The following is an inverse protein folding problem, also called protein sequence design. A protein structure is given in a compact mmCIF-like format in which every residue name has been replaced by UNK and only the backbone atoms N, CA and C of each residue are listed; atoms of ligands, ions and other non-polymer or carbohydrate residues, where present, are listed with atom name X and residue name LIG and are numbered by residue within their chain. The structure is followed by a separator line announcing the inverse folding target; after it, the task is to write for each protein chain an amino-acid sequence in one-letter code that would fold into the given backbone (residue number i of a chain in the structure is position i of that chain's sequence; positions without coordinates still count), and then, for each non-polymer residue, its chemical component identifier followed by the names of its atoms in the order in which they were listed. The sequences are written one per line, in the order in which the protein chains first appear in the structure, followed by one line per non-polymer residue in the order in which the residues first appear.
data_IF_617775535446
#
_entry.id   IF_617775535446
#
_cell.length_a   1.000
_cell.length_b   1.000
_cell.length_c   1.000
_cell.angle_alpha   90.00
_cell.angle_beta   90.00
_cell.angle_gamma   90.00
#
_symmetry.space_group_name_H-M   'P 1'
#
loop_
_entity.id
_entity.type
_entity.pdbx_description
1 polymer ?
#
# COMPACT_ATOMS: atom_id res chain seq x y z
N UNK A 1 -8.29 -18.50 0.58
CA UNK A 1 -6.74 -17.80 -0.90
C UNK A 1 -6.05 -19.26 -1.66
N UNK A 2 -6.25 -18.91 -3.01
CA UNK A 2 -5.27 -20.35 -3.59
C UNK A 2 -4.25 -20.31 -3.31
N UNK A 3 -3.73 -21.65 -3.43
CA UNK A 3 -2.71 -22.28 -2.81
C UNK A 3 -1.00 -21.57 -3.55
N UNK A 4 -1.22 -21.08 -4.68
CA UNK A 4 -0.44 -20.53 -5.61
C UNK A 4 0.33 -18.89 -5.48
N UNK A 5 -0.88 -18.61 -4.86
CA UNK A 5 -1.15 -17.45 -4.39
C UNK A 5 -0.13 -16.91 -3.32
N UNK A 6 -1.01 -17.88 -2.34
CA UNK A 6 0.03 -18.31 -0.77
C UNK A 6 1.87 -18.51 -1.24
N UNK A 7 2.03 -19.36 -2.30
CA UNK A 7 3.54 -19.54 -2.26
C UNK A 7 4.14 -18.21 -2.82
N UNK A 8 3.74 -17.72 -3.93
CA UNK A 8 4.23 -15.87 -4.19
C UNK A 8 3.92 -14.67 -3.35
N UNK A 9 3.25 -15.28 -2.37
CA UNK A 9 2.76 -14.00 -1.33
C UNK A 9 4.33 -13.32 -0.88
N UNK A 10 4.50 -11.92 -1.23
CA UNK A 10 5.85 -11.41 -0.61
C UNK A 10 5.53 -11.18 1.19
N UNK A 11 6.57 -11.52 1.72
CA UNK A 11 7.02 -11.39 3.25
C UNK A 11 5.69 -12.49 3.82
N UNK A 12 4.92 -13.39 3.24
CA UNK A 12 4.82 -14.37 3.99
C UNK A 12 5.57 -15.30 5.37
N UNK A 13 6.81 -15.41 5.62
CA UNK A 13 7.18 -15.57 5.93
C UNK A 13 7.42 -14.38 7.26
N UNK A 14 7.68 -13.40 7.18
CA UNK A 14 7.32 -12.17 8.01
C UNK A 14 6.45 -12.38 8.81
N UNK A 15 5.13 -12.12 8.12
CA UNK A 15 3.58 -12.42 8.61
C UNK A 15 3.46 -13.59 9.38
N UNK A 16 3.68 -15.01 9.05
CA UNK A 16 4.28 -15.97 9.79
C UNK A 16 4.80 -16.04 11.67
N UNK A 17 6.29 -15.39 10.85
CA UNK A 17 6.77 -15.25 12.28
C UNK A 17 6.39 -13.89 12.83
N UNK A 18 5.28 -12.86 12.87
CA UNK A 18 4.84 -12.44 13.66
C UNK A 18 3.31 -12.80 14.45
N UNK A 19 2.84 -14.04 13.62
CA UNK A 19 1.47 -14.66 13.97
C UNK A 19 0.08 -14.27 13.18
N UNK A 20 0.73 -13.38 12.34
CA UNK A 20 -0.47 -12.88 11.85
C UNK A 20 -0.29 -13.49 9.94
N UNK A 21 -0.29 -14.51 9.70
CA UNK A 21 -0.25 -15.34 8.25
C UNK A 21 -1.33 -15.71 8.14
N UNK A 22 -2.21 -15.83 8.66
CA UNK A 22 -4.26 -15.60 8.53
C UNK A 22 -4.83 -14.35 8.72
N UNK A 23 -4.01 -13.54 9.00
CA UNK A 23 -4.66 -11.86 9.00
C UNK A 23 -4.69 -11.38 7.93
N UNK A 24 -5.51 -12.06 6.37
CA UNK A 24 -5.34 -11.34 5.44
C UNK A 24 -5.70 -9.73 5.49
N UNK A 25 -6.26 -9.18 6.53
CA UNK A 25 -6.53 -7.73 6.45
C UNK A 25 -5.46 -7.11 7.02
N UNK A 26 -4.85 -7.47 7.85
CA UNK A 26 -3.74 -6.70 8.37
C UNK A 26 -2.49 -6.98 7.48
N UNK A 27 -2.57 -8.04 6.42
CA UNK A 27 -1.27 -7.94 5.82
C UNK A 27 -1.68 -7.15 4.26
N UNK A 28 -3.35 -6.93 3.91
CA UNK A 28 -3.39 -5.90 3.17
C UNK A 28 -2.59 -4.65 3.34
N UNK A 29 -3.51 -3.89 4.97
CA UNK A 29 -2.94 -2.98 5.16
C UNK A 29 -1.38 -2.58 5.50
N UNK A 30 -1.10 -3.59 5.61
CA UNK A 30 1.02 -3.77 5.43
C UNK A 30 1.11 -3.39 4.13
N UNK A 31 0.95 -3.95 3.28
CA UNK A 31 1.10 -3.96 1.36
C UNK A 31 0.83 -2.03 1.30
N UNK A 32 -0.13 -2.01 1.66
CA UNK A 32 -0.89 -0.32 1.06
C UNK A 32 -0.28 0.28 1.97
N UNK A 33 0.08 0.22 3.09
CA UNK A 33 1.21 1.09 3.60
C UNK A 33 2.25 1.04 2.75
N UNK A 34 3.33 0.29 2.70
CA UNK A 34 4.10 0.11 1.57
C UNK A 34 3.94 0.80 0.29
N UNK A 35 3.33 0.56 0.09
CA UNK A 35 2.36 1.20 -1.44
C UNK A 35 2.42 2.84 -1.19
N UNK A 36 1.69 3.10 -0.22
CA UNK A 36 1.99 4.40 0.07
C UNK A 36 2.90 5.12 0.31
N UNK A 37 4.18 4.63 1.27
CA UNK A 37 5.42 5.20 1.11
C UNK A 37 6.18 5.25 0.18
N UNK A 38 6.23 4.33 -0.90
CA UNK A 38 6.83 4.38 -2.17
C UNK A 38 6.19 5.48 -3.03
N UNK A 39 4.91 5.84 -2.74
CA UNK A 39 4.73 6.69 -3.91
C UNK A 39 5.11 8.47 -3.10
N UNK A 40 4.94 8.20 -2.28
CA UNK A 40 5.57 9.63 -1.63
C UNK A 40 6.84 9.82 -1.47
N UNK A 41 7.91 8.83 -1.82
CA UNK A 41 9.18 8.83 -2.35
C UNK A 41 9.13 9.23 -3.90
N UNK A 42 8.14 8.77 -5.01
CA UNK A 42 8.03 8.88 -6.10
C UNK A 42 7.66 10.55 -6.19
N UNK A 43 6.64 11.23 -5.48
CA UNK A 43 6.27 12.46 -5.62
C UNK A 43 7.73 13.53 -5.57
N UNK A 44 8.09 13.12 -4.29
CA UNK A 44 8.91 13.75 -3.81
C UNK A 44 10.45 13.94 -4.93
N UNK A 45 10.69 12.79 -5.44
CA UNK A 45 12.11 13.04 -6.76
C UNK A 45 11.51 13.46 -7.55
N UNK A 46 9.85 13.75 -8.20
CA UNK A 46 10.05 14.46 -8.84
C UNK A 46 8.94 15.65 -8.91
N UNK A 47 9.43 16.18 -7.59
CA UNK A 47 8.76 17.60 -7.27
C UNK A 47 9.29 18.85 -7.86
N UNK A 48 10.23 18.83 -8.49
CA UNK A 48 10.93 20.17 -9.34
C UNK A 48 11.22 19.49 -10.37
N UNK A 49 11.10 18.52 -10.80
CA UNK A 49 11.05 17.81 -12.23
C UNK A 49 10.40 18.24 -13.21
N UNK A 50 10.67 19.79 -14.20
CA UNK A 50 10.17 20.53 -15.35
C UNK A 50 9.75 19.86 -16.30
N UNK A 51 10.12 18.66 -16.63
CA UNK A 51 9.63 17.89 -18.21
C UNK A 51 8.42 16.67 -17.50
N UNK A 52 8.21 16.55 -16.24
CA UNK A 52 6.72 16.20 -16.00
C UNK A 52 5.58 17.25 -15.53
N UNK A 53 4.53 17.15 -16.28
CA UNK A 53 3.31 18.26 -15.97
C UNK A 53 2.94 18.47 -15.09
N UNK A 54 2.71 19.40 -14.32
CA UNK A 54 2.14 20.00 -12.81
C UNK A 54 0.95 18.73 -12.50
N UNK A 55 -0.21 18.92 -13.74
CA UNK A 55 -1.30 17.99 -13.77
C UNK A 55 -0.88 16.59 -13.43
N UNK A 56 0.15 16.16 -13.69
CA UNK A 56 0.25 14.63 -14.02
C UNK A 56 0.70 14.66 -12.21
N UNK A 57 1.78 15.16 -11.57
CA UNK A 57 2.19 15.26 -10.43
C UNK A 57 1.03 15.28 -9.71
N UNK A 58 0.09 16.27 -9.47
CA UNK A 58 -0.97 16.08 -8.72
C UNK A 58 -1.75 14.75 -8.75
N UNK A 59 -2.07 14.71 -10.09
CA UNK A 59 -3.10 13.01 -10.32
C UNK A 59 -1.83 12.20 -9.27
N UNK A 60 -0.47 12.22 -8.81
CA UNK A 60 0.18 10.98 -8.56
C UNK A 60 0.01 11.55 -6.68
N UNK A 61 -0.30 12.24 -6.55
CA UNK A 61 -0.28 13.09 -5.10
C UNK A 61 -1.89 12.09 -4.32
N UNK A 62 -3.47 12.26 -5.85
CA UNK A 62 -4.59 12.25 -5.36
C UNK A 62 -4.40 10.67 -5.09
N UNK A 63 -3.70 9.12 -5.73
CA UNK A 63 -2.89 7.99 -5.18
C UNK A 63 -2.96 8.14 -4.03
N UNK A 64 -2.42 8.33 -3.41
CA UNK A 64 -1.78 8.59 -2.11
C UNK A 64 -3.10 8.89 -1.24
N UNK A 65 -4.21 9.83 -1.58
CA UNK A 65 -5.15 10.00 -0.87
C UNK A 65 -6.09 8.64 -0.71
N UNK A 66 -6.09 7.95 -2.13
CA UNK A 66 -7.68 7.06 -2.01
C UNK A 66 -6.40 5.83 -1.70
N UNK A 67 -5.33 5.93 -1.48
CA UNK A 67 -4.68 4.85 -0.81
C UNK A 67 -5.16 4.52 0.90
N UNK A 68 -4.91 5.81 1.10
CA UNK A 68 -5.65 6.39 2.72
C UNK A 68 -6.88 5.85 3.01
N UNK A 69 -7.96 6.76 1.86
CA UNK A 69 -9.23 6.43 2.15
C UNK A 69 -9.52 4.98 2.34
N UNK A 70 -8.92 3.95 1.46
CA UNK A 70 -9.14 2.19 1.38
C UNK A 70 -8.49 1.73 2.72
N UNK A 71 -7.37 2.04 3.06
CA UNK A 71 -7.08 1.93 4.31
C UNK A 71 -7.96 1.94 5.48
N UNK A 72 -8.35 3.25 5.63
CA UNK A 72 -9.43 3.35 6.58
C UNK A 72 -10.98 2.82 6.63
N UNK A 73 -11.08 2.30 5.48
CA UNK A 73 -12.25 1.79 5.30
C UNK A 73 -12.16 -0.26 5.61
N UNK A 74 -10.56 -0.12 5.19
CA UNK A 74 -9.94 -1.86 5.60
C UNK A 74 -10.11 -1.68 7.44
N UNK A 75 -9.27 -0.65 8.28
CA UNK A 75 -9.55 -0.41 9.61
C UNK A 75 -10.54 -1.08 10.19
N UNK A 76 -11.95 -0.12 9.79
CA UNK A 76 -12.85 0.05 10.11
C UNK A 76 -13.45 -1.20 9.69
N UNK A 77 -13.25 -2.67 8.83
CA UNK A 77 -13.57 -3.47 8.85
C UNK A 77 -12.76 -4.47 10.25
N UNK A 78 -11.50 -4.30 9.94
CA UNK A 78 -10.79 -4.91 10.93
C UNK A 78 -10.93 -4.63 12.68
N UNK A 79 -11.36 -3.38 12.86
CA UNK A 79 -11.93 -3.26 14.47
C UNK A 79 -13.17 -4.04 14.53
N UNK A 80 -13.60 -4.52 13.92
CA UNK A 80 -15.09 -5.19 13.86
C UNK A 80 -14.18 -6.76 14.01
#
# INVERSE_FOLDING_TARGET
MKERVLKMQPLRGNFKLIGKEKDYLFQALAYMGEASAQISWANTVLEDVDKVPRELKDSMIQVNQVIHDLQDKLRKINAK
#
